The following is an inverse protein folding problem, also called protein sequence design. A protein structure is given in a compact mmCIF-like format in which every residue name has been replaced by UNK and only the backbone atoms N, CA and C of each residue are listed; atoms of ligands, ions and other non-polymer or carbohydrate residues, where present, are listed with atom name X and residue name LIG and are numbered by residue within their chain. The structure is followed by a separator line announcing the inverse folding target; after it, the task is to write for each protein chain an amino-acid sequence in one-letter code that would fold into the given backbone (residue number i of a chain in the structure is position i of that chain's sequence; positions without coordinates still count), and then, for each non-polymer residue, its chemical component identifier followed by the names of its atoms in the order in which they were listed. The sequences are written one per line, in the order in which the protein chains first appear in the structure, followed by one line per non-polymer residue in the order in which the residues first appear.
data_IF_905534001527
#
_entry.id   IF_905534001527
#
_cell.length_a   1.000
_cell.length_b   1.000
_cell.length_c   1.000
_cell.angle_alpha   90.00
_cell.angle_beta   90.00
_cell.angle_gamma   90.00
#
_symmetry.space_group_name_H-M   'P 1'
#
loop_
_entity.id
_entity.type
_entity.pdbx_description
1 polymer ?
#
# COMPACT_ATOMS: atom_id res chain seq x y z
N UNK A 1 -21.45 36.71 5.85
CA UNK A 1 -21.00 36.56 4.50
C UNK A 1 -19.94 36.16 4.08
N UNK A 2 -18.69 36.24 5.17
CA UNK A 2 -17.52 35.21 4.95
C UNK A 2 -17.50 34.08 5.78
N UNK A 3 -17.88 34.33 7.05
CA UNK A 3 -18.33 32.96 7.54
C UNK A 3 -19.17 31.74 7.01
N UNK A 4 -20.04 31.98 6.14
CA UNK A 4 -20.78 31.16 5.67
C UNK A 4 -20.36 30.50 4.38
N UNK A 5 -19.75 31.32 3.06
CA UNK A 5 -18.45 30.61 2.36
C UNK A 5 -17.65 29.88 2.99
N UNK A 6 -17.05 29.93 3.91
CA UNK A 6 -16.11 28.97 4.80
C UNK A 6 -16.39 27.66 5.10
N UNK A 7 -17.67 28.13 5.94
CA UNK A 7 -18.78 26.74 6.47
C UNK A 7 -18.60 25.68 5.07
N UNK A 8 -19.36 26.34 4.23
CA UNK A 8 -19.44 25.73 2.77
C UNK A 8 -18.43 25.18 2.45
N UNK A 9 -17.08 25.90 1.91
CA UNK A 9 -16.02 25.07 1.48
C UNK A 9 -15.43 24.19 2.44
N UNK A 10 -15.39 24.54 3.68
CA UNK A 10 -15.66 23.18 4.97
C UNK A 10 -15.79 21.98 4.36
N UNK A 11 -17.05 22.17 4.38
CA UNK A 11 -18.20 21.22 3.77
C UNK A 11 -17.78 20.59 2.87
N UNK A 12 -17.36 20.95 1.57
CA UNK A 12 -17.35 20.59 0.36
C UNK A 12 -15.82 19.39 0.58
N UNK A 13 -14.64 20.62 1.09
CA UNK A 13 -13.84 20.00 1.29
C UNK A 13 -13.73 18.47 1.57
N UNK A 14 -14.49 18.56 3.15
CA UNK A 14 -14.81 17.14 4.25
C UNK A 14 -15.14 15.81 3.29
N UNK A 15 -16.67 16.64 2.33
CA UNK A 15 -17.43 15.73 1.35
C UNK A 15 -16.73 14.90 0.69
N UNK A 16 -15.62 15.80 -0.31
CA UNK A 16 -14.56 14.98 -0.91
C UNK A 16 -13.41 14.47 -0.26
N UNK A 17 -13.15 14.71 0.85
CA UNK A 17 -11.92 13.77 1.43
C UNK A 17 -12.88 12.31 1.52
N UNK A 18 -13.74 12.45 2.38
CA UNK A 18 -14.75 11.23 2.58
C UNK A 18 -15.16 10.77 1.34
N UNK A 19 -15.01 10.96 -0.25
CA UNK A 19 -15.72 10.25 -1.50
C UNK A 19 -14.22 9.37 -1.32
N UNK A 20 -13.17 10.50 -1.36
CA UNK A 20 -12.00 9.58 -1.86
C UNK A 20 -11.15 8.70 -0.78
N UNK A 21 -11.79 8.77 0.32
CA UNK A 21 -11.36 7.92 1.12
C UNK A 21 -11.85 6.40 0.49
N UNK A 22 -13.77 6.64 0.34
CA UNK A 22 -14.19 5.19 0.12
C UNK A 22 -13.81 4.80 -0.97
N UNK A 23 -13.62 5.52 -2.42
CA UNK A 23 -12.99 4.79 -3.34
C UNK A 23 -11.71 4.08 -3.35
N UNK A 24 -10.60 4.83 -2.19
CA UNK A 24 -9.76 4.23 -1.61
C UNK A 24 -9.98 2.67 -0.95
N UNK A 25 -10.32 2.50 -0.47
CA UNK A 25 -11.41 1.86 0.74
C UNK A 25 -11.92 0.46 -0.56
N UNK A 26 -12.57 0.99 -1.23
CA UNK A 26 -13.24 0.03 -2.33
C UNK A 26 -12.62 -0.62 -3.23
N UNK A 27 -11.51 0.34 -3.79
CA UNK A 27 -10.00 -0.10 -4.89
C UNK A 27 -9.54 -1.32 -3.92
N UNK A 28 -8.92 -1.03 -2.69
CA UNK A 28 -8.10 -1.43 -2.28
C UNK A 28 -9.24 -2.93 -1.68
N UNK A 29 -10.08 -2.80 -1.09
CA UNK A 29 -10.79 -4.27 -0.83
C UNK A 29 -10.73 -5.46 -2.25
N UNK A 30 -11.20 -4.70 -3.61
CA UNK A 30 -11.06 -5.31 -4.55
C UNK A 30 -9.98 -6.07 -5.52
N UNK A 31 -8.76 -5.18 -4.80
CA UNK A 31 -7.53 -5.40 -5.06
C UNK A 31 -6.99 -6.73 -4.02
N UNK A 32 -7.13 -6.88 -2.84
CA UNK A 32 -7.51 -7.85 -2.28
C UNK A 32 -8.11 -8.61 -2.35
N UNK A 33 -9.63 -9.33 -2.66
CA UNK A 33 -10.58 -10.06 -3.14
C UNK A 33 -9.66 -10.45 -4.65
N UNK A 34 -9.34 -9.84 -5.70
CA UNK A 34 -8.39 -10.47 -6.64
C UNK A 34 -7.11 -11.40 -6.22
N UNK A 35 -6.76 -10.86 -5.39
CA UNK A 35 -5.29 -11.16 -4.84
C UNK A 35 -5.94 -13.24 -4.05
N UNK A 36 -6.44 -12.71 -3.30
CA UNK A 36 -6.88 -13.77 -2.28
C UNK A 36 -7.71 -15.02 -3.27
N UNK A 37 -8.55 -14.50 -4.77
CA UNK A 37 -8.85 -15.25 -5.46
C UNK A 37 -7.68 -16.11 -6.32
N UNK A 38 -7.19 -15.35 -6.90
CA UNK A 38 -5.83 -15.99 -7.84
C UNK A 38 -4.71 -17.07 -6.56
N UNK A 39 -4.87 -16.56 -5.76
CA UNK A 39 -3.96 -17.04 -4.81
C UNK A 39 -4.40 -19.13 -4.61
N UNK A 40 -6.00 -18.70 -4.02
CA UNK A 40 -6.68 -20.07 -4.18
C UNK A 40 -6.61 -20.72 -5.06
N UNK A 41 -6.72 -20.24 -6.22
CA UNK A 41 -6.53 -20.86 -7.86
C UNK A 41 -5.27 -21.07 -8.14
N UNK A 42 -3.90 -21.09 -7.39
CA UNK A 42 -2.85 -21.41 -7.79
C UNK A 42 -2.62 -22.67 -6.46
N UNK A 43 -2.85 -22.09 -5.68
CA UNK A 43 -2.98 -23.43 -4.73
C UNK A 43 -3.54 -24.67 -4.87
N UNK A 44 -5.01 -24.87 -5.58
CA UNK A 44 -5.41 -25.90 -5.96
C UNK A 44 -5.00 -26.41 -7.56
N UNK A 45 -3.91 -25.34 -8.19
CA UNK A 45 -3.24 -26.05 -9.16
C UNK A 45 -1.92 -26.84 -8.53
N UNK A 46 -1.64 -26.03 -7.65
CA UNK A 46 0.05 -26.82 -7.02
C UNK A 46 -0.91 -28.16 -6.14
N UNK A 47 -1.85 -28.02 -5.71
CA UNK A 47 -2.41 -29.93 -5.12
C UNK A 47 -3.07 -30.52 -6.20
N UNK A 48 -3.31 -29.96 -7.10
CA UNK A 48 -3.76 -31.07 -8.11
C UNK A 48 -2.59 -31.98 -8.78
N UNK A 49 -1.12 -30.55 -9.28
CA UNK A 49 -0.19 -31.41 -10.12
C UNK A 49 0.49 -32.05 -8.80
N UNK A 50 0.87 -31.74 -7.41
CA UNK A 50 0.95 -32.67 -6.32
C UNK A 50 0.68 -34.68 -6.40
N UNK A 51 -1.02 -34.22 -6.38
CA UNK A 51 -1.94 -35.50 -6.53
C UNK A 51 -1.73 -36.09 -7.24
N UNK A 52 -1.01 -36.03 -9.02
CA UNK A 52 -0.86 -36.32 -9.78
C UNK A 52 0.43 -36.53 -9.78
N UNK A 53 1.41 -36.29 -9.33
CA UNK A 53 2.75 -36.99 -9.26
C UNK A 53 2.61 -37.63 -7.94
N UNK A 54 2.18 -37.63 -6.86
CA UNK A 54 1.86 -38.69 -6.15
C UNK A 54 1.33 -39.98 -6.61
N UNK A 55 0.52 -39.84 -7.32
CA UNK A 55 -0.15 -40.91 -7.78
C UNK A 55 0.77 -42.04 -9.10
N UNK A 56 1.45 -40.80 -10.06
CA UNK A 56 2.09 -41.38 -11.27
C UNK A 56 3.41 -42.24 -10.26
N UNK A 57 4.27 -41.57 -8.97
CA UNK A 57 4.99 -42.44 -8.26
C UNK A 57 4.80 -43.62 -7.52
N UNK A 58 3.71 -43.60 -6.67
CA UNK A 58 2.80 -44.45 -6.43
C UNK A 58 2.62 -45.65 -7.10
N UNK A 59 1.87 -45.60 -8.20
CA UNK A 59 2.04 -46.63 -9.50
C UNK A 59 3.35 -47.41 -10.22
N UNK A 60 3.96 -46.46 -9.72
CA UNK A 60 5.60 -46.73 -10.90
C UNK A 60 6.29 -47.95 -9.52
N UNK A 61 6.10 -47.62 -7.89
CA UNK A 61 6.38 -47.93 -7.14
C UNK A 61 6.04 -49.36 -6.93
N UNK A 62 4.56 -49.21 -6.94
CA UNK A 62 3.33 -50.32 -6.47
C UNK A 62 4.04 -51.86 -7.56
N UNK A 63 4.43 -51.21 -8.70
CA UNK A 63 5.09 -51.98 -9.89
C UNK A 63 6.44 -52.88 -9.31
N UNK A 64 7.52 -51.50 -8.93
CA UNK A 64 8.71 -52.38 -8.85
C UNK A 64 9.33 -53.30 -7.11
N UNK A 65 8.00 -53.37 -6.07
CA UNK A 65 7.60 -53.98 -4.95
C UNK A 65 8.72 -52.98 -3.65
N UNK A 66 8.53 -51.42 -4.05
CA UNK A 66 9.54 -50.73 -3.14
C UNK A 66 8.98 -51.25 -1.75
N UNK A 67 9.75 -50.96 -0.60
CA UNK A 67 9.59 -51.11 0.46
C UNK A 67 9.25 -49.91 1.51
N UNK A 68 8.99 -49.81 2.85
CA UNK A 68 8.56 -48.71 3.76
C UNK A 68 10.21 -47.65 3.91
N UNK A 69 11.21 -47.76 3.75
CA UNK A 69 11.89 -47.01 3.65
C UNK A 69 11.72 -46.09 2.31
N UNK A 70 11.62 -46.63 1.29
CA UNK A 70 11.21 -45.57 0.06
C UNK A 70 10.41 -44.77 0.23
N UNK A 71 8.73 -45.05 0.15
CA UNK A 71 7.70 -44.38 0.89
C UNK A 71 7.82 -43.32 2.02
N UNK A 72 8.78 -43.49 2.97
CA UNK A 72 8.91 -42.22 3.22
C UNK A 72 9.66 -41.17 2.86
N UNK A 73 10.96 -41.75 2.04
CA UNK A 73 11.53 -40.60 0.98
C UNK A 73 10.55 -40.00 0.19
N UNK A 74 10.11 -40.52 -0.56
CA UNK A 74 8.92 -40.07 -1.30
C UNK A 74 7.88 -39.18 -0.41
N UNK A 75 7.36 -39.01 0.22
CA UNK A 75 6.62 -38.41 1.38
C UNK A 75 7.47 -36.94 1.22
N UNK A 76 8.92 -37.55 1.98
CA UNK A 76 9.41 -36.11 2.76
C UNK A 76 9.91 -35.10 0.98
N UNK A 77 10.08 -35.98 -0.26
CA UNK A 77 10.41 -35.38 -1.47
C UNK A 77 8.77 -34.70 -1.83
N UNK A 78 7.78 -35.22 -1.78
CA UNK A 78 6.73 -34.40 -1.81
C UNK A 78 6.38 -33.09 -1.41
N UNK A 79 6.55 -33.63 0.21
CA UNK A 79 6.78 -32.26 0.96
C UNK A 79 7.89 -30.61 0.65
N UNK A 80 8.98 -30.98 0.39
CA UNK A 80 10.15 -30.14 0.04
C UNK A 80 9.65 -29.99 -1.62
N UNK A 81 8.90 -30.38 -2.02
CA UNK A 81 8.60 -29.75 -3.70
C UNK A 81 7.45 -29.14 -3.17
N UNK A 82 6.19 -28.97 -2.40
CA UNK A 82 5.37 -28.32 -2.16
C UNK A 82 5.59 -27.02 -1.18
N UNK A 83 6.41 -27.26 -0.56
CA UNK A 83 6.92 -25.83 0.43
C UNK A 83 7.57 -25.28 -0.90
N UNK A 84 8.45 -25.56 -1.77
CA UNK A 84 9.03 -25.03 -2.59
C UNK A 84 8.05 -24.39 -2.95
N UNK A 85 6.98 -24.84 -3.92
CA UNK A 85 6.17 -23.88 -4.93
C UNK A 85 5.12 -23.28 -3.83
N UNK A 86 5.05 -23.63 -2.27
CA UNK A 86 4.52 -22.49 -2.05
C UNK A 86 5.27 -21.15 -1.68
N UNK A 87 6.57 -21.20 -1.52
CA UNK A 87 7.41 -19.99 -1.17
C UNK A 87 7.27 -19.25 -2.62
N UNK A 88 7.43 -20.08 -4.28
CA UNK A 88 7.53 -20.08 -5.28
C UNK A 88 6.34 -18.86 -5.85
N UNK A 89 4.99 -19.60 -5.34
CA UNK A 89 3.95 -18.44 -4.74
C UNK A 89 3.80 -17.28 -4.24
N UNK A 90 4.42 -17.56 -2.48
CA UNK A 90 4.19 -16.24 -2.19
C UNK A 90 4.88 -14.94 -2.96
N UNK A 91 6.18 -15.80 -3.62
CA UNK A 91 7.11 -14.33 -4.27
C UNK A 91 6.38 -13.70 -5.24
N UNK A 92 5.53 -14.66 -6.23
CA UNK A 92 4.69 -14.05 -7.06
C UNK A 92 3.62 -12.71 -6.43
N UNK A 93 3.28 -13.31 -5.23
CA UNK A 93 1.94 -13.09 -4.95
C UNK A 93 2.03 -11.45 -4.34
N UNK A 94 3.37 -11.40 -3.70
CA UNK A 94 4.17 -10.00 -3.07
C UNK A 94 4.64 -9.16 -4.29
N UNK A 95 4.90 -9.64 -5.49
CA UNK A 95 5.62 -8.86 -6.25
C UNK A 95 4.31 -8.43 -7.38
N UNK A 96 3.26 -9.22 -7.54
CA UNK A 96 1.55 -8.65 -7.96
C UNK A 96 1.06 -7.91 -6.69
N UNK A 97 1.17 -7.83 -5.48
CA UNK A 97 0.51 -6.99 -4.73
C UNK A 97 1.15 -5.70 -4.92
N UNK A 98 2.96 -5.52 -4.92
CA UNK A 98 3.58 -4.43 -5.00
C UNK A 98 3.08 -3.50 -6.53
N UNK A 99 2.90 -4.20 -7.62
CA UNK A 99 2.51 -3.80 -9.18
C UNK A 99 1.16 -3.10 -8.66
N UNK A 100 0.42 -4.24 -8.14
CA UNK A 100 -1.15 -3.28 -7.95
C UNK A 100 -1.23 -2.12 -7.18
N UNK A 101 -0.28 -2.06 -6.28
CA UNK A 101 -0.05 -0.86 -5.02
C UNK A 101 0.41 0.27 -6.13
N UNK A 102 1.64 -0.03 -6.81
CA UNK A 102 2.40 0.64 -8.02
C UNK A 102 1.12 1.68 -8.93
N UNK A 103 0.33 0.84 -9.69
CA UNK A 103 -0.86 0.98 -10.47
C UNK A 103 -1.72 1.84 -10.19
N UNK A 104 -2.63 1.39 -8.67
CA UNK A 104 -3.77 1.91 -8.23
C UNK A 104 -3.04 3.06 -7.76
N UNK A 105 -1.55 3.50 -8.00
CA UNK A 105 -0.61 4.38 -6.96
C UNK A 105 -1.08 5.78 -8.27
N UNK A 106 -0.45 5.15 -9.20
CA UNK A 106 -0.36 6.00 -10.64
C UNK A 106 -1.77 6.49 -11.00
N UNK A 107 -2.99 5.46 -10.89
CA UNK A 107 -4.43 6.19 -11.06
C UNK A 107 -4.45 7.09 -10.21
N UNK A 108 -4.40 6.52 -9.05
CA UNK A 108 -5.06 8.09 -7.98
C UNK A 108 -4.63 9.01 -7.94
N UNK A 109 -3.13 9.35 -8.24
CA UNK A 109 -2.24 10.28 -8.90
C UNK A 109 -2.57 11.53 -10.09
N UNK A 110 -3.16 10.21 -10.97
CA UNK A 110 -4.03 10.82 -12.52
C UNK A 110 -4.80 11.27 -12.00
N UNK A 111 -6.13 10.57 -11.63
CA UNK A 111 -7.58 11.21 -11.01
C UNK A 111 -7.15 12.51 -10.09
N UNK A 112 -6.00 12.41 -9.07
CA UNK A 112 -5.85 13.61 -7.96
C UNK A 112 -5.82 14.75 -9.18
N UNK A 113 -4.94 14.64 -10.30
CA UNK A 113 -4.25 15.29 -11.00
C UNK A 113 -5.44 16.21 -12.01
N UNK A 114 -6.39 15.58 -12.24
CA UNK A 114 -7.40 15.50 -13.31
C UNK A 114 -8.87 16.08 -12.50
N UNK A 115 -9.08 16.15 -11.47
CA UNK A 115 -9.94 16.74 -10.45
C UNK A 115 -8.94 18.36 -9.97
N UNK A 116 -7.86 18.25 -9.76
CA UNK A 116 -7.07 19.50 -10.07
C UNK A 116 -7.24 20.47 -10.78
N UNK A 117 -7.39 20.17 -12.10
CA UNK A 117 -7.78 20.59 -13.21
C UNK A 117 -8.76 21.06 -13.61
N UNK A 118 -9.69 20.38 -13.13
CA UNK A 118 -11.37 20.94 -13.19
C UNK A 118 -11.68 21.57 -12.35
N UNK A 119 -11.07 21.11 -11.15
CA UNK A 119 -11.32 22.60 -10.53
C UNK A 119 -10.86 24.04 -10.06
N UNK A 120 -9.42 24.14 -10.87
CA UNK A 120 -8.72 25.14 -11.20
C UNK A 120 -9.23 26.14 -12.47
N UNK A 121 -9.84 25.22 -13.27
CA UNK A 121 -10.98 25.93 -14.53
C UNK A 121 -12.04 26.14 -13.83
N UNK A 122 -12.41 25.24 -13.05
CA UNK A 122 -14.16 26.07 -11.88
C UNK A 122 -13.84 27.32 -11.56
N UNK A 123 -12.46 27.21 -10.84
CA UNK A 123 -12.20 28.72 -9.80
C UNK A 123 -11.66 29.58 -10.82
N UNK A 124 -11.21 29.53 -11.56
CA UNK A 124 -11.12 30.37 -13.43
C UNK A 124 -12.01 30.79 -13.36
N UNK A 125 -12.71 30.07 -13.85
CA UNK A 125 -14.47 30.26 -14.02
C UNK A 125 -15.36 31.51 -13.16
N UNK A 126 -14.87 30.82 -12.14
CA UNK A 126 -15.81 32.00 -11.27
C UNK A 126 -15.14 33.35 -10.84
N UNK A 127 -13.80 33.54 -10.69
CA UNK A 127 -12.82 34.39 -10.57
C UNK A 127 -13.58 35.38 -11.74
N UNK A 128 -13.52 34.88 -13.31
CA UNK A 128 -13.66 35.62 -14.25
C UNK A 128 -15.14 36.00 -14.55
N UNK A 129 -16.20 35.58 -13.48
CA UNK A 129 -17.27 35.83 -13.51
C UNK A 129 -17.20 37.09 -12.43
N UNK A 130 -16.45 37.17 -11.71
CA UNK A 130 -16.66 38.00 -10.10
C UNK A 130 -15.70 39.08 -10.64
N UNK A 131 -14.48 39.19 -11.37
CA UNK A 131 -13.85 39.95 -11.77
C UNK A 131 -13.70 40.54 -13.59
N UNK A 132 -13.08 41.50 -14.11
CA UNK A 132 -13.01 42.15 -15.49
C UNK A 132 -12.54 41.34 -16.41
N UNK A 133 -11.62 41.07 -15.36
CA UNK A 133 -10.70 40.41 -16.33
C UNK A 133 -10.86 39.03 -17.31
N UNK A 134 -10.29 38.64 -18.31
CA UNK A 134 -9.95 37.55 -19.11
C UNK A 134 -9.92 36.15 -18.42
N UNK A 135 -10.31 34.88 -18.76
CA UNK A 135 -9.95 33.86 -18.11
C UNK A 135 -8.27 33.58 -18.48
N UNK A 136 -7.63 34.14 -19.72
CA UNK A 136 -6.37 33.52 -19.78
C UNK A 136 -5.17 34.63 -19.22
N UNK A 137 -5.85 36.35 -18.75
CA UNK A 137 -5.12 37.37 -17.92
C UNK A 137 -4.81 36.44 -16.41
N UNK A 138 -6.46 35.83 -16.03
CA UNK A 138 -6.55 34.73 -14.63
C UNK A 138 -5.41 34.29 -14.63
N UNK A 139 -5.21 33.05 -15.43
CA UNK A 139 -4.42 31.50 -15.57
C UNK A 139 -3.23 32.10 -15.86
N UNK A 140 -2.80 32.78 -16.60
CA UNK A 140 -1.27 33.57 -16.59
C UNK A 140 -0.94 34.45 -14.84
N UNK A 141 -1.99 34.70 -14.66
CA UNK A 141 -1.51 35.27 -13.26
C UNK A 141 -1.37 34.13 -11.93
N UNK A 142 -2.49 33.59 -12.11
CA UNK A 142 -2.35 32.34 -11.22
C UNK A 142 -0.66 30.99 -11.05
N UNK A 143 -0.95 30.82 -12.58
CA UNK A 143 0.48 30.26 -13.17
C UNK A 143 1.90 31.12 -12.93
N UNK A 144 1.63 32.76 -12.81
CA UNK A 144 3.05 33.39 -12.34
C UNK A 144 2.87 33.84 -10.58
N UNK A 145 1.56 33.25 -9.87
CA UNK A 145 2.23 33.49 -8.42
C UNK A 145 2.36 32.12 -8.12
N UNK A 146 2.17 31.02 -8.92
CA UNK A 146 2.92 29.70 -8.61
C UNK A 146 5.01 29.59 -9.30
N UNK A 147 4.85 30.15 -10.38
CA UNK A 147 6.07 29.66 -10.27
C UNK A 147 7.14 31.17 -10.15
N UNK A 148 6.65 32.19 -9.51
CA UNK A 148 7.12 33.23 -9.18
C UNK A 148 7.72 34.45 -10.45
N UNK A 149 7.31 34.11 -11.24
CA UNK A 149 7.59 35.02 -12.48
C UNK A 149 6.42 35.66 -12.87
N UNK A 150 6.41 37.02 -12.81
CA UNK A 150 5.33 37.82 -13.31
C UNK A 150 5.25 38.78 -14.41
N UNK A 151 5.35 38.44 -15.29
CA UNK A 151 5.61 39.50 -16.50
C UNK A 151 4.64 41.01 -16.98
N UNK A 152 3.53 41.28 -15.84
CA UNK A 152 3.01 42.40 -16.20
C UNK A 152 2.55 43.63 -14.75
N UNK A 153 2.33 44.42 -14.70
CA UNK A 153 2.45 45.45 -13.40
C UNK A 153 1.18 44.29 -12.56
N UNK A 154 -0.41 44.93 -13.62
CA UNK A 154 -1.22 44.32 -13.05
C UNK A 154 -1.46 42.41 -12.47
N UNK A 155 -0.88 42.00 -13.54
CA UNK A 155 -0.93 40.36 -13.14
C UNK A 155 0.22 40.23 -11.87
N UNK A 156 1.49 41.12 -11.41
CA UNK A 156 2.37 41.40 -10.49
C UNK A 156 1.79 41.39 -8.87
N UNK A 157 0.88 42.66 -9.40
CA UNK A 157 -0.32 42.75 -7.81
C UNK A 157 -0.92 41.64 -7.76
N UNK A 158 -1.84 41.21 -8.28
CA UNK A 158 -2.77 39.95 -8.56
C UNK A 158 -2.69 38.71 -8.37
N UNK A 159 -1.42 38.34 -8.74
CA UNK A 159 -0.14 37.31 -8.19
C UNK A 159 0.44 37.21 -6.82
N UNK A 160 0.88 38.36 -6.28
CA UNK A 160 1.52 38.83 -5.04
C UNK A 160 -0.23 38.59 -4.03
N UNK A 161 -1.08 39.22 -3.92
CA UNK A 161 -2.07 38.68 -3.48
C UNK A 161 -2.52 37.60 -3.15
N UNK A 162 -2.69 36.27 -4.58
CA UNK A 162 -2.95 35.29 -4.11
C UNK A 162 -1.81 34.52 -3.91
N UNK A 163 -0.61 34.57 -4.31
CA UNK A 163 0.64 34.20 -3.07
C UNK A 163 0.54 34.04 -1.74
N UNK A 164 0.24 35.73 -1.15
CA UNK A 164 0.10 35.86 -0.23
C UNK A 164 -1.66 35.54 0.91
N UNK A 165 -2.16 35.28 -0.06
CA UNK A 165 -3.69 34.57 0.19
C UNK A 165 -3.28 32.73 0.38
N UNK A 166 -3.15 32.11 -0.31
CA UNK A 166 -2.65 31.01 -0.97
C UNK A 166 -1.45 30.70 0.72
N UNK A 167 -0.52 31.22 0.44
CA UNK A 167 0.56 31.48 1.61
C UNK A 167 -0.38 30.81 3.03
N UNK A 168 -1.23 32.26 3.65
CA UNK A 168 -2.34 31.89 4.54
C UNK A 168 -3.07 30.66 4.99
N UNK A 169 -3.71 29.91 3.60
CA UNK A 169 -4.52 29.10 3.53
C UNK A 169 -3.42 27.75 4.01
N UNK A 170 -2.59 27.72 3.73
CA UNK A 170 -1.65 26.80 3.70
C UNK A 170 -1.39 26.58 5.05
N UNK A 171 -1.12 27.68 5.68
CA UNK A 171 -0.66 28.05 6.99
C UNK A 171 -1.93 27.94 8.30
N UNK A 172 -2.87 28.11 7.43
CA UNK A 172 -4.27 27.19 8.74
C UNK A 172 -4.43 25.67 7.89
N UNK A 173 -3.85 25.28 6.98
CA UNK A 173 -4.09 23.69 6.87
C UNK A 173 -3.63 23.12 7.17
N UNK A 174 -2.05 23.37 7.19
CA UNK A 174 -1.32 22.57 8.15
C UNK A 174 -1.15 22.59 9.33
N UNK A 175 -2.01 23.11 10.13
CA UNK A 175 -2.44 23.32 11.53
C UNK A 175 -2.88 21.90 12.10
N UNK A 176 -3.75 20.48 11.39
CA UNK A 176 -4.23 19.60 11.80
C UNK A 176 -3.94 18.61 11.37
N UNK A 177 -2.80 18.10 10.33
CA UNK A 177 -1.88 17.54 10.15
C UNK A 177 -0.45 16.53 10.72
N UNK A 178 -0.06 17.76 11.64
CA UNK A 178 1.20 17.37 11.98
C UNK A 178 1.39 16.66 13.33
N UNK A 179 0.33 16.18 13.99
CA UNK A 179 0.34 15.36 15.12
C UNK A 179 -0.16 13.76 15.14
N UNK A 180 -0.54 13.50 13.69
CA UNK A 180 -0.40 12.30 14.02
C UNK A 180 0.46 11.18 13.48
N UNK A 181 1.73 11.50 13.12
CA UNK A 181 3.04 10.88 12.63
C UNK A 181 4.05 10.60 13.29
N UNK A 182 4.05 10.61 14.51
CA UNK A 182 5.02 10.66 15.41
C UNK A 182 4.94 8.75 16.22
N UNK A 183 3.61 8.70 16.69
CA UNK A 183 3.59 7.33 17.26
C UNK A 183 3.74 6.05 17.00
N UNK A 184 4.27 5.93 16.04
CA UNK A 184 4.52 4.58 15.30
C UNK A 184 5.93 4.04 14.47
N UNK A 185 6.79 5.12 15.31
CA UNK A 185 8.31 4.38 14.81
C UNK A 185 9.11 3.89 16.42
N UNK A 186 8.23 2.73 16.68
CA UNK A 186 8.72 2.16 18.11
C UNK A 186 9.17 0.64 17.74
N UNK A 187 10.06 0.54 17.01
CA UNK A 187 11.16 -0.51 16.52
C UNK A 187 12.83 -0.04 16.84
N UNK A 188 12.64 -1.17 17.64
CA UNK A 188 13.97 -1.64 18.59
C UNK A 188 15.90 -1.26 17.59
N UNK A 189 16.31 -0.39 17.57
CA UNK A 189 17.92 -0.46 17.22
C UNK A 189 18.37 -1.57 18.01
N UNK A 190 18.82 -2.68 17.32
CA UNK A 190 19.79 -3.40 18.18
C UNK A 190 20.93 -2.69 18.16
N UNK A 191 21.74 -2.84 19.49
CA UNK A 191 22.77 -2.92 20.19
C UNK A 191 24.13 -3.55 19.82
N UNK A 192 24.91 -2.43 18.78
CA UNK A 192 26.64 -3.12 18.28
C UNK A 192 27.58 -2.97 20.03
N UNK A 193 27.05 -3.79 20.59
CA UNK A 193 28.04 -3.80 22.23
C UNK A 193 29.78 -4.49 21.61
N UNK A 194 30.08 -3.71 21.41
CA UNK A 194 31.63 -4.58 21.50
C UNK A 194 32.06 -5.00 23.00
N UNK A 195 32.75 -6.24 22.61
CA UNK A 195 33.53 -6.82 23.42
C UNK A 195 34.26 -7.88 23.03
N UNK A 196 36.00 -7.71 23.20
CA UNK A 196 36.71 -8.59 22.78
C UNK A 196 36.70 -9.72 23.27
N UNK A 197 37.52 -10.67 22.32
CA UNK A 197 37.80 -12.52 22.40
C UNK A 197 37.57 -13.08 23.89
N UNK A 198 36.98 -14.93 23.04
CA UNK A 198 37.68 -15.84 23.79
C UNK A 198 37.19 -16.71 22.79
N UNK A 199 38.77 -17.54 22.44
CA UNK A 199 38.39 -18.48 21.76
C UNK A 199 38.38 -19.69 22.51
N UNK A 200 37.26 -20.90 22.05
CA UNK A 200 36.52 -22.05 22.85
C UNK A 200 36.25 -23.00 21.92
N UNK A 201 37.24 -24.15 21.26
CA UNK A 201 36.89 -24.97 20.94
C UNK A 201 35.85 -26.10 21.28
N UNK A 202 34.55 -26.90 20.77
CA UNK A 202 33.71 -27.64 21.44
C UNK A 202 33.06 -28.17 20.94
N UNK A 203 33.64 -29.29 19.93
CA UNK A 203 33.16 -30.65 19.75
C UNK A 203 31.37 -31.08 19.52
N UNK A 204 30.75 -31.80 18.03
CA UNK A 204 29.47 -31.84 17.52
C UNK A 204 28.73 -33.48 18.92
N UNK A 205 27.65 -32.91 19.29
CA UNK A 205 26.75 -34.21 19.38
C UNK A 205 25.79 -33.47 20.70
N UNK A 206 25.01 -32.96 20.56
CA UNK A 206 24.42 -32.21 21.60
C UNK A 206 22.28 -32.34 20.92
N UNK A 207 21.51 -33.58 20.92
CA UNK A 207 19.69 -33.46 20.92
C UNK A 207 19.33 -32.19 21.70
N UNK A 208 18.94 -31.23 20.95
CA UNK A 208 18.15 -30.03 21.67
C UNK A 208 16.88 -30.60 21.44
N UNK A 209 15.84 -31.08 22.17
CA UNK A 209 14.35 -30.85 22.23
C UNK A 209 13.93 -29.62 22.01
N UNK A 210 12.98 -29.35 20.50
CA UNK A 210 12.20 -28.52 20.78
C UNK A 210 11.39 -28.25 21.72
N UNK A 211 11.01 -27.02 22.53
CA UNK A 211 10.04 -26.96 23.01
C UNK A 211 8.88 -26.23 22.19
N UNK A 212 7.09 -27.49 22.65
CA UNK A 212 6.10 -26.44 22.73
C UNK A 212 6.08 -25.10 22.71
N UNK A 213 6.19 -23.81 21.82
CA UNK A 213 5.69 -22.76 22.29
C UNK A 213 6.35 -21.36 21.21
N UNK A 214 5.76 -22.13 19.86
CA UNK A 214 5.62 -21.71 18.60
C UNK A 214 4.31 -21.99 17.68
N UNK A 215 3.05 -22.19 18.60
CA UNK A 215 1.83 -22.69 17.97
C UNK A 215 0.64 -21.74 18.45
N UNK A 216 1.06 -20.49 18.19
CA UNK A 216 0.33 -19.54 18.83
C UNK A 216 0.23 -18.26 18.60
N UNK A 217 0.45 -17.40 17.09
CA UNK A 217 -0.02 -16.40 16.43
C UNK A 217 -0.27 -16.13 15.77
N UNK A 218 -1.51 -16.61 14.69
CA UNK A 218 -2.67 -16.66 14.20
C UNK A 218 -4.00 -16.71 14.49
N UNK A 219 -4.85 -16.63 15.80
CA UNK A 219 -5.71 -17.05 16.39
C UNK A 219 -6.16 -15.77 16.85
N UNK A 220 -5.74 -14.29 16.56
CA UNK A 220 -6.36 -12.98 17.06
C UNK A 220 -6.90 -12.35 15.34
N UNK A 221 -8.06 -12.71 14.90
CA UNK A 221 -8.77 -11.80 13.72
C UNK A 221 -9.92 -12.70 13.75
N UNK A 222 -10.71 -13.53 14.45
CA UNK A 222 -11.79 -14.44 13.58
C UNK A 222 -13.33 -13.87 14.86
N UNK A 223 -13.04 -13.48 16.21
CA UNK A 223 -13.88 -13.06 17.05
C UNK A 223 -14.38 -11.60 17.21
N UNK A 224 -14.69 -10.56 16.39
CA UNK A 224 -15.31 -9.44 16.79
C UNK A 224 -16.49 -9.24 16.02
N UNK A 225 -17.72 -10.23 15.67
CA UNK A 225 -18.59 -10.12 15.20
C UNK A 225 -19.99 -11.10 15.74
N UNK A 226 -20.54 -10.22 16.89
CA UNK A 226 -21.33 -11.45 17.62
C UNK A 226 -21.87 -10.59 18.79
N UNK A 227 -23.52 -9.98 17.62
CA UNK A 227 -24.68 -9.11 18.45
C UNK A 227 -24.69 -8.40 18.73
#
# INVERSE_FOLDING_TARGET
MTSQIIQEHYNHVSHLNNQMQKRRAMQQKAIMEKLQFKRNELEEQIETQLERDAQAEYTDRQKRGAGYASLALMQTFLEQKHAKAMLDLESDMLAELEKAKSDLNMQLEQDLSQELESKSQDFLQQLAAVSKLSKDELSEAVSSATSGRPDSKATRKLARDLHDGVGRARSSLSMDYAERDQNQQGYERPYSGRTAGEVSYQRPGSVRKLSARQSRQFEQYADEDGF
#
